data_IF_505650581513
#
_entry.id   IF_505650581513
#
_cell.length_a   1.000
_cell.length_b   1.000
_cell.length_c   1.000
_cell.angle_alpha   90.00
_cell.angle_beta   90.00
_cell.angle_gamma   90.00
#
_symmetry.space_group_name_H-M   'P 1'
#
loop_
_entity.id
_entity.type
_entity.pdbx_description
1 polymer ?
#
# COMPACT_ATOMS: atom_id res chain seq x y z
N UNK A 1 18.45 35.31 23.21
CA UNK A 1 17.07 35.12 23.07
C UNK A 1 17.00 36.51 21.97
N UNK A 2 16.83 35.80 20.48
CA UNK A 2 15.74 34.68 19.92
C UNK A 2 16.80 34.15 18.45
N UNK A 3 16.24 33.02 18.84
CA UNK A 3 16.66 32.93 17.39
C UNK A 3 15.03 32.60 16.76
N UNK A 4 14.51 33.18 15.63
CA UNK A 4 13.39 33.06 14.76
C UNK A 4 13.77 32.47 13.20
N UNK A 5 13.93 31.38 13.25
CA UNK A 5 14.13 30.38 11.97
C UNK A 5 12.96 30.90 10.78
N UNK A 6 13.23 30.55 9.40
CA UNK A 6 12.05 31.23 8.71
C UNK A 6 12.30 29.33 7.33
N UNK A 7 11.36 28.74 7.62
CA UNK A 7 11.24 27.09 7.38
C UNK A 7 11.31 27.99 5.43
N UNK A 8 11.57 27.26 4.45
CA UNK A 8 11.57 27.30 3.50
C UNK A 8 11.01 25.57 3.24
N UNK A 9 9.85 25.22 3.29
CA UNK A 9 9.30 24.75 2.28
C UNK A 9 8.83 24.61 1.38
N UNK A 10 9.83 24.68 -0.55
CA UNK A 10 9.58 24.83 -1.20
C UNK A 10 9.29 23.39 -1.88
N UNK A 11 7.87 22.76 -1.65
CA UNK A 11 7.48 21.56 -2.57
C UNK A 11 8.43 21.88 -3.99
N UNK A 12 9.40 21.20 -4.21
CA UNK A 12 9.74 21.24 -5.36
C UNK A 12 8.63 20.16 -6.47
N UNK A 13 7.96 20.61 -7.19
CA UNK A 13 7.32 20.40 -8.66
C UNK A 13 8.39 19.89 -9.60
N UNK A 14 9.26 18.72 -9.88
CA UNK A 14 10.41 18.14 -10.54
C UNK A 14 10.53 17.07 -11.22
N UNK A 15 10.06 17.15 -12.58
CA UNK A 15 10.85 15.87 -13.55
C UNK A 15 12.23 16.02 -12.53
N UNK A 16 12.83 15.02 -12.01
CA UNK A 16 14.36 14.95 -11.33
C UNK A 16 14.43 13.52 -11.57
N UNK A 17 14.93 12.48 -12.72
CA UNK A 17 15.71 12.02 -12.97
C UNK A 17 17.03 11.99 -11.88
N UNK A 18 17.22 10.84 -10.96
CA UNK A 18 17.99 11.04 -9.52
C UNK A 18 17.15 10.34 -8.44
N UNK A 19 17.01 8.94 -7.98
CA UNK A 19 16.74 8.13 -7.32
C UNK A 19 15.61 9.06 -6.61
N UNK A 20 14.31 8.97 -6.91
CA UNK A 20 12.97 9.27 -6.12
C UNK A 20 13.28 8.36 -4.97
N UNK A 21 13.10 9.25 -3.78
CA UNK A 21 12.91 8.74 -2.82
C UNK A 21 11.61 8.34 -2.04
N UNK A 22 11.74 7.05 -1.42
CA UNK A 22 9.75 6.51 -0.89
C UNK A 22 10.26 6.62 0.06
N UNK A 23 9.46 7.61 0.57
CA UNK A 23 8.82 7.99 2.19
C UNK A 23 6.93 7.91 2.23
N UNK A 24 6.70 7.00 3.04
CA UNK A 24 5.09 7.09 3.59
C UNK A 24 4.75 8.39 3.87
N UNK A 25 3.78 9.49 3.02
CA UNK A 25 3.38 10.19 3.40
C UNK A 25 2.48 9.88 4.39
N UNK A 26 2.45 10.70 5.70
CA UNK A 26 1.23 10.30 6.74
C UNK A 26 0.07 11.45 6.62
N UNK A 27 -0.33 11.34 5.74
CA UNK A 27 -2.24 11.42 5.53
C UNK A 27 -2.65 10.86 6.65
N UNK A 28 -2.98 10.01 7.40
CA UNK A 28 -3.44 9.39 8.42
C UNK A 28 -3.55 10.05 9.61
N UNK A 29 -2.26 10.99 10.38
CA UNK A 29 -2.31 12.16 11.47
C UNK A 29 -3.19 13.23 10.87
N UNK A 30 -3.23 13.69 9.62
CA UNK A 30 -4.70 14.87 9.55
C UNK A 30 -6.03 14.33 9.53
N UNK A 31 -6.25 13.09 8.71
CA UNK A 31 -6.86 12.24 8.85
C UNK A 31 -8.02 12.28 10.53
N UNK A 32 -6.89 11.13 11.21
CA UNK A 32 -6.86 11.04 12.67
C UNK A 32 -7.20 12.27 13.56
N UNK A 33 -6.59 13.63 13.51
CA UNK A 33 -6.89 14.52 13.82
C UNK A 33 -8.29 15.25 13.62
N UNK A 34 -8.34 15.25 12.26
CA UNK A 34 -9.99 15.54 11.66
C UNK A 34 -10.73 14.72 12.82
N UNK A 35 -11.03 13.29 12.82
CA UNK A 35 -12.10 12.39 12.83
C UNK A 35 -12.16 12.40 14.92
N UNK A 36 -10.77 12.85 15.05
CA UNK A 36 -11.06 12.77 16.76
C UNK A 36 -11.65 13.92 17.37
N UNK A 37 -11.01 14.94 16.68
CA UNK A 37 -11.50 16.28 17.55
C UNK A 37 -12.24 17.36 16.48
N UNK A 38 -12.54 16.90 15.20
CA UNK A 38 -13.51 18.01 14.00
C UNK A 38 -12.68 18.78 13.97
N UNK A 39 -11.40 19.02 14.17
CA UNK A 39 -10.50 19.94 13.16
C UNK A 39 -10.57 20.41 11.76
N UNK A 40 -11.55 21.55 11.42
CA UNK A 40 -11.53 21.52 9.83
C UNK A 40 -10.30 22.24 9.17
N UNK A 41 -9.41 22.73 10.26
CA UNK A 41 -8.32 22.61 9.27
C UNK A 41 -7.81 21.51 8.50
N UNK A 42 -7.60 20.56 9.94
CA UNK A 42 -7.09 19.20 8.95
C UNK A 42 -7.60 18.50 8.07
N UNK A 43 -9.28 18.88 8.11
CA UNK A 43 -9.92 18.37 6.78
C UNK A 43 -9.70 19.76 5.41
N UNK A 44 -9.31 20.56 5.94
CA UNK A 44 -9.35 21.59 4.37
C UNK A 44 -7.26 21.12 4.34
N UNK A 45 -6.55 21.25 4.81
CA UNK A 45 -5.53 20.31 4.73
C UNK A 45 -5.03 19.05 3.52
N UNK A 46 -6.25 17.86 4.19
CA UNK A 46 -6.59 17.00 3.67
C UNK A 46 -6.99 17.09 2.06
N UNK A 47 -7.80 18.25 1.84
CA UNK A 47 -8.18 18.65 0.67
C UNK A 47 -7.42 19.21 -0.45
N UNK A 48 -6.53 20.03 0.30
CA UNK A 48 -5.40 20.82 -0.72
C UNK A 48 -4.37 19.56 -1.02
N UNK A 49 -3.46 19.43 0.07
CA UNK A 49 -2.79 18.92 0.23
C UNK A 49 -2.78 17.30 -0.46
N UNK A 50 -3.74 16.65 -0.17
CA UNK A 50 -3.99 14.98 -0.45
C UNK A 50 -5.85 15.11 -1.08
N UNK A 51 -5.56 15.74 -2.05
CA UNK A 51 -7.07 15.21 -2.74
C UNK A 51 -7.61 14.08 -3.64
N UNK A 52 -6.25 13.44 -3.96
CA UNK A 52 -7.11 12.07 -4.64
C UNK A 52 -7.09 10.95 -3.45
N UNK A 53 -5.83 11.54 -2.22
CA UNK A 53 -6.21 10.08 -1.13
C UNK A 53 -7.83 10.78 -0.38
N UNK A 54 -7.74 11.96 -0.08
CA UNK A 54 -9.70 12.66 0.53
C UNK A 54 -10.53 11.68 -0.25
N UNK A 55 -10.36 12.05 -1.73
CA UNK A 55 -11.23 11.58 -2.58
C UNK A 55 -11.22 9.78 -2.75
N UNK A 56 -10.58 9.56 -3.05
CA UNK A 56 -10.15 7.76 -2.68
C UNK A 56 -10.66 6.99 -1.37
N UNK A 57 -10.78 7.91 -0.09
CA UNK A 57 -11.04 7.39 0.91
C UNK A 57 -12.42 7.37 1.41
N UNK A 58 -13.17 8.36 0.85
CA UNK A 58 -14.52 8.92 1.04
C UNK A 58 -15.41 8.16 0.62
N UNK A 59 -14.87 7.86 -1.41
CA UNK A 59 -15.94 7.19 -2.27
C UNK A 59 -15.34 5.69 -2.36
N UNK A 60 -14.59 5.49 -2.58
CA UNK A 60 -13.89 4.07 -2.52
C UNK A 60 -13.79 3.11 -1.55
N UNK A 61 -12.97 3.84 -0.21
CA UNK A 61 -13.29 2.87 0.68
C UNK A 61 -14.27 2.93 1.90
N UNK A 62 -14.46 3.99 2.43
CA UNK A 62 -15.52 4.43 2.86
C UNK A 62 -16.69 3.72 2.45
N UNK A 63 -17.40 4.41 1.36
CA UNK A 63 -18.07 4.66 0.47
C UNK A 63 -19.38 5.15 1.15
N UNK A 64 -19.53 6.41 1.75
CA UNK A 64 -20.66 7.27 2.43
C UNK A 64 -20.00 7.92 1.80
N UNK A 65 -20.42 8.32 0.96
CA UNK A 65 -21.26 9.29 -0.53
C UNK A 65 -19.69 10.20 -1.18
N UNK A 66 -20.49 10.99 -1.92
CA UNK A 66 -19.40 11.77 -3.09
C UNK A 66 -18.50 13.13 -2.42
N UNK A 67 -17.26 13.25 -2.29
CA UNK A 67 -16.64 13.99 -1.54
C UNK A 67 -17.12 15.79 -2.58
N UNK A 68 -17.88 15.72 -3.03
CA UNK A 68 -18.63 17.21 -3.62
C UNK A 68 -20.05 17.47 -2.48
N UNK A 69 -20.29 16.28 -1.76
CA UNK A 69 -21.73 16.59 -1.06
C UNK A 69 -21.58 17.42 -0.24
N UNK A 70 -22.37 18.54 -0.03
CA UNK A 70 -22.38 19.61 1.03
C UNK A 70 -22.26 18.67 2.38
N UNK A 71 -22.71 17.91 2.64
CA UNK A 71 -23.12 17.43 4.32
C UNK A 71 -21.83 16.19 4.29
N UNK A 72 -20.41 15.98 3.30
CA UNK A 72 -19.86 14.65 3.36
C UNK A 72 -18.97 15.20 4.29
N UNK A 73 -18.58 16.39 4.72
CA UNK A 73 -17.60 16.40 6.03
C UNK A 73 -18.17 16.18 7.10
N UNK A 74 -19.41 16.42 7.29
CA UNK A 74 -20.15 16.22 9.03
C UNK A 74 -20.59 14.57 8.34
N UNK A 75 -20.70 13.64 7.49
CA UNK A 75 -20.67 12.29 7.12
C UNK A 75 -19.65 11.20 7.76
N UNK A 76 -18.66 12.14 7.41
CA UNK A 76 -17.17 11.33 7.52
C UNK A 76 -16.86 11.23 9.36
N UNK A 77 -17.53 12.66 9.93
CA UNK A 77 -17.33 12.90 10.74
C UNK A 77 -17.70 11.59 11.72
N UNK A 78 -19.11 12.05 11.29
CA UNK A 78 -20.18 10.77 12.01
C UNK A 78 -19.63 9.67 11.73
N UNK A 79 -19.70 9.15 10.60
CA UNK A 79 -18.73 7.68 10.75
C UNK A 79 -18.27 6.96 11.57
N UNK A 80 -17.27 8.00 12.54
CA UNK A 80 -15.83 7.60 12.89
C UNK A 80 -16.21 7.93 14.28
N UNK A 81 -17.67 8.16 14.77
CA UNK A 81 -18.00 8.86 15.80
C UNK A 81 -18.07 7.61 17.17
N UNK A 82 -18.17 6.61 16.65
CA UNK A 82 -18.45 5.13 17.58
C UNK A 82 -17.16 4.69 18.35
N UNK A 83 -17.53 4.60 19.22
CA UNK A 83 -15.93 4.02 20.17
C UNK A 83 -15.07 2.84 20.15
N UNK A 84 -15.42 2.06 18.87
CA UNK A 84 -15.12 1.34 18.23
C UNK A 84 -14.15 1.57 17.31
N UNK A 85 -14.30 2.53 16.39
CA UNK A 85 -13.78 3.55 15.35
C UNK A 85 -12.45 4.62 16.17
N UNK A 86 -13.11 4.80 17.19
CA UNK A 86 -12.07 5.71 18.19
C UNK A 86 -11.31 5.29 18.77
N UNK A 87 -11.06 4.15 18.69
CA UNK A 87 -10.51 3.04 20.01
C UNK A 87 -8.98 2.59 17.97
N UNK A 88 -9.72 2.30 16.99
CA UNK A 88 -8.82 1.70 15.86
C UNK A 88 -7.91 2.71 15.90
N UNK A 89 -8.55 3.89 15.76
CA UNK A 89 -7.65 5.30 15.62
C UNK A 89 -6.50 5.72 15.94
N UNK A 90 -7.12 5.81 17.77
CA UNK A 90 -6.02 5.68 18.62
C UNK A 90 -5.06 4.30 18.60
N UNK A 91 -5.48 3.55 18.38
CA UNK A 91 -4.37 2.41 18.88
C UNK A 91 -3.28 2.33 17.46
N UNK A 92 -3.93 2.92 16.40
CA UNK A 92 -3.25 2.57 15.09
C UNK A 92 -2.02 4.13 15.20
N UNK A 93 -2.72 5.21 15.80
CA UNK A 93 -2.06 5.79 15.84
C UNK A 93 -0.89 5.82 16.69
N UNK A 94 -0.56 4.80 17.59
CA UNK A 94 -0.19 4.12 18.57
C UNK A 94 1.01 3.11 17.66
N UNK A 95 0.24 2.55 17.59
CA UNK A 95 1.54 1.24 16.66
C UNK A 95 2.25 2.18 15.29
N UNK A 96 1.45 3.13 15.10
CA UNK A 96 2.89 3.65 14.07
C UNK A 96 2.83 5.02 14.24
N UNK A 97 3.38 5.45 14.81
CA UNK A 97 3.82 6.83 15.65
C UNK A 97 5.34 6.53 14.72
N UNK A 98 5.98 5.44 14.94
CA UNK A 98 7.35 5.74 14.11
C UNK A 98 7.15 4.97 12.90
N UNK A 99 7.98 5.04 12.16
CA UNK A 99 7.99 4.75 10.50
C UNK A 99 8.96 4.23 9.44
N UNK A 100 9.93 4.45 10.63
CA UNK A 100 11.30 4.27 10.16
C UNK A 100 11.88 2.83 9.18
N UNK A 101 11.27 1.72 10.04
CA UNK A 101 11.56 0.33 9.41
C UNK A 101 10.81 0.31 8.33
N UNK A 102 9.86 0.65 7.97
CA UNK A 102 8.87 0.66 6.95
C UNK A 102 9.38 1.42 5.79
N UNK A 103 9.73 3.01 6.29
CA UNK A 103 10.55 3.70 5.34
C UNK A 103 11.73 2.93 4.59
N UNK A 104 12.10 2.52 5.65
CA UNK A 104 13.60 2.23 5.41
C UNK A 104 13.58 0.80 4.51
N UNK A 105 12.86 0.07 4.86
CA UNK A 105 12.55 -1.88 3.64
C UNK A 105 11.55 -0.95 2.69
N UNK A 106 10.65 -0.06 2.41
CA UNK A 106 10.34 0.59 1.11
C UNK A 106 11.61 1.17 -0.02
N UNK A 107 12.22 1.62 0.36
CA UNK A 107 13.00 2.48 -0.09
C UNK A 107 13.93 1.45 -0.98
N UNK A 108 14.74 0.50 0.09
CA UNK A 108 15.62 -0.54 -0.30
C UNK A 108 15.22 -1.66 -1.36
N UNK A 109 13.81 -1.65 -0.95
CA UNK A 109 12.85 -2.75 -1.90
C UNK A 109 12.72 -2.06 -3.37
N UNK A 110 12.49 -1.01 -3.50
CA UNK A 110 11.65 0.08 -4.75
C UNK A 110 13.30 0.33 -5.40
N UNK A 111 14.67 0.54 -4.48
CA UNK A 111 16.00 0.50 -5.02
C UNK A 111 16.27 -0.91 -5.79
N UNK A 112 15.96 -1.75 -5.18
CA UNK A 112 16.06 -3.64 -5.71
C UNK A 112 15.30 -3.31 -6.90
N UNK A 113 14.09 -3.15 -6.75
CA UNK A 113 12.83 -3.31 -7.92
C UNK A 113 13.74 -2.65 -9.41
N UNK A 114 13.95 -1.10 -9.06
CA UNK A 114 14.68 -0.15 -10.37
C UNK A 114 16.03 -1.22 -10.57
N UNK A 115 16.96 -1.99 -9.95
CA UNK A 115 17.93 -2.68 -10.48
C UNK A 115 17.77 -4.02 -10.97
N UNK A 116 16.06 -4.33 -11.02
CA UNK A 116 15.70 -5.78 -12.24
C UNK A 116 15.35 -4.97 -13.09
N UNK A 117 14.05 -3.94 -13.05
CA UNK A 117 13.69 -3.10 -13.56
C UNK A 117 13.97 -1.82 -13.95
N UNK A 118 14.74 -1.52 -14.97
CA UNK A 118 15.18 -0.12 -14.80
C UNK A 118 14.13 0.91 -15.26
N UNK A 119 13.42 0.21 -16.03
CA UNK A 119 11.95 1.78 -16.29
C UNK A 119 11.03 1.39 -15.69
N UNK A 120 10.71 0.59 -13.76
CA UNK A 120 10.13 0.46 -13.18
C UNK A 120 9.48 1.76 -13.05
N UNK A 121 8.42 2.36 -13.04
CA UNK A 121 7.86 3.55 -12.41
C UNK A 121 7.69 3.70 -11.03
N UNK A 122 8.19 4.76 -9.85
CA UNK A 122 8.25 4.45 -8.42
C UNK A 122 7.09 5.66 -7.57
N UNK A 123 6.24 4.53 -7.08
CA UNK A 123 4.85 5.10 -6.58
C UNK A 123 5.31 6.59 -5.31
N UNK A 124 4.35 6.49 -4.98
CA UNK A 124 4.25 8.09 -3.56
C UNK A 124 3.63 6.82 -3.22
N UNK A 125 3.67 6.58 -1.99
CA UNK A 125 3.19 6.39 -0.65
C UNK A 125 2.78 6.69 0.27
N UNK A 126 1.73 6.77 0.76
CA UNK A 126 0.86 7.12 1.84
C UNK A 126 0.15 6.69 3.01
N UNK A 127 0.01 6.78 3.89
CA UNK A 127 -0.54 5.84 4.76
C UNK A 127 -2.31 6.60 5.13
N UNK A 128 -2.95 6.00 5.59
CA UNK A 128 -4.50 6.22 6.65
C UNK A 128 -5.02 5.22 7.14
N UNK A 129 -6.45 5.33 7.69
CA UNK A 129 -6.93 4.53 8.13
C UNK A 129 -8.25 4.13 7.31
N UNK A 130 -8.73 3.00 6.98
CA UNK A 130 -9.62 2.53 6.09
C UNK A 130 -10.65 1.45 6.82
N UNK A 131 -10.70 2.21 8.52
CA UNK A 131 -12.20 1.17 8.67
C UNK A 131 -11.96 -0.65 8.42
N UNK A 132 -11.15 -0.56 8.35
CA UNK A 132 -10.85 -2.34 8.37
C UNK A 132 -11.07 -3.33 6.89
N UNK A 133 -11.53 -1.82 5.75
CA UNK A 133 -11.80 -2.62 4.23
C UNK A 133 -10.85 -2.82 3.72
N UNK A 134 -10.11 -2.45 3.12
CA UNK A 134 -9.09 -2.14 2.47
C UNK A 134 -7.49 -2.33 2.81
N UNK A 135 -6.73 -3.40 2.55
CA UNK A 135 -5.32 -3.49 3.03
C UNK A 135 -4.57 -2.26 2.30
N UNK A 136 -4.47 -2.58 0.85
CA UNK A 136 -3.68 -1.94 0.24
C UNK A 136 -4.52 -0.85 -0.70
N UNK A 137 -4.45 0.06 -1.67
CA UNK A 137 -4.99 0.95 -2.46
C UNK A 137 -3.87 1.51 -3.20
N UNK A 138 -3.98 0.84 -4.69
CA UNK A 138 -3.74 1.07 -5.34
C UNK A 138 -4.10 2.09 -6.44
N UNK A 139 -3.41 3.83 -6.82
CA UNK A 139 -3.48 4.47 -7.84
C UNK A 139 -2.25 5.00 -9.25
N UNK A 140 -3.05 5.74 -9.50
CA UNK A 140 -1.97 5.59 -10.11
C UNK A 140 -0.66 6.84 -9.95
N UNK A 141 0.35 5.71 -10.26
CA UNK A 141 1.95 6.00 -9.62
C UNK A 141 1.74 6.24 -7.80
N UNK A 142 0.66 5.71 -7.83
CA UNK A 142 0.34 5.83 -5.75
C UNK A 142 -0.18 4.60 -5.19
N UNK A 143 0.32 4.35 -3.75
CA UNK A 143 0.55 3.30 -2.94
C UNK A 143 -0.56 4.30 -1.73
N UNK A 144 -1.73 4.20 -1.22
CA UNK A 144 -2.35 3.76 0.26
C UNK A 144 -2.21 2.87 0.83
N UNK A 145 -1.49 2.96 1.89
CA UNK A 145 -1.47 2.31 3.44
C UNK A 145 -2.52 2.19 4.27
N UNK A 146 -3.48 1.25 4.33
CA UNK A 146 -4.60 1.45 5.53
C UNK A 146 -4.17 0.59 6.63
N UNK A 147 -3.54 1.47 7.65
CA UNK A 147 -2.53 1.35 8.86
C UNK A 147 -3.37 -0.13 9.49
N UNK A 148 -4.91 0.60 9.70
CA UNK A 148 -5.73 -0.29 10.30
C UNK A 148 -5.69 -1.56 10.28
N UNK A 149 -5.23 -2.12 8.96
CA UNK A 149 -5.11 -3.41 8.26
C UNK A 149 -4.03 -4.20 8.66
N UNK A 150 -3.14 -3.81 9.57
CA UNK A 150 -1.60 -4.89 9.89
C UNK A 150 -1.41 -4.43 11.57
N UNK A 151 -2.90 -3.96 12.52
CA UNK A 151 -2.45 -3.87 13.82
C UNK A 151 -2.02 -5.65 14.77
N UNK A 152 -1.58 -7.01 14.01
CA UNK A 152 -1.03 -7.87 13.94
C UNK A 152 -2.18 -8.54 14.23
N UNK A 153 -2.18 -10.14 14.36
CA UNK A 153 -2.56 -10.95 13.98
C UNK A 153 -3.84 -11.64 15.08
N UNK A 154 -3.62 -11.06 16.48
CA UNK A 154 -4.17 -10.74 17.53
C UNK A 154 -5.01 -9.45 18.08
N UNK A 155 -4.70 -8.77 16.83
CA UNK A 155 -5.64 -7.37 17.69
C UNK A 155 -6.98 -7.96 17.49
N UNK A 156 -7.07 -7.31 18.42
CA UNK A 156 -9.13 -7.73 19.25
C UNK A 156 -9.72 -7.50 18.74
N UNK A 157 -9.76 -6.50 17.48
CA UNK A 157 -10.76 -5.91 16.84
C UNK A 157 -10.91 -6.95 15.45
N UNK A 158 -9.86 -7.91 15.11
CA UNK A 158 -10.20 -8.75 14.04
C UNK A 158 -10.74 -9.83 13.94
N UNK A 159 -11.05 -10.43 15.56
CA UNK A 159 -11.65 -11.64 15.57
C UNK A 159 -13.18 -11.63 15.03
N UNK A 160 -13.55 -10.18 15.26
CA UNK A 160 -14.79 -10.23 14.82
C UNK A 160 -15.52 -10.17 13.54
N UNK A 161 -14.50 -10.10 12.23
CA UNK A 161 -14.72 -9.48 11.53
C UNK A 161 -13.32 -10.13 10.22
N UNK A 162 -12.75 -10.93 11.29
CA UNK A 162 -11.97 -11.87 10.04
C UNK A 162 -11.58 -12.92 10.78
N UNK A 163 -11.60 -13.88 9.76
CA UNK A 163 -11.06 -15.71 10.23
C UNK A 163 -9.75 -15.67 10.40
N UNK A 164 -9.10 -16.33 11.12
CA UNK A 164 -7.33 -16.75 11.49
C UNK A 164 -7.00 -16.83 10.26
N UNK A 165 -6.83 -17.49 9.36
CA UNK A 165 -6.25 -17.45 8.04
C UNK A 165 -6.00 -16.46 7.20
N UNK A 166 -6.87 -15.25 7.32
CA UNK A 166 -6.86 -13.56 7.48
C UNK A 166 -5.81 -12.97 8.13
N UNK A 167 -6.31 -13.40 9.38
CA UNK A 167 -5.40 -12.30 10.13
C UNK A 167 -3.88 -12.56 10.30
N UNK A 168 -3.46 -14.13 10.25
CA UNK A 168 -1.85 -14.37 9.88
C UNK A 168 -1.23 -13.23 9.06
N UNK A 169 -1.96 -12.53 7.99
CA UNK A 169 -1.35 -11.81 7.43
C UNK A 169 -1.14 -10.05 7.65
N UNK A 170 -2.50 -10.08 8.77
CA UNK A 170 -2.51 -8.81 8.92
C UNK A 170 -1.75 -7.87 10.08
N UNK A 171 -0.20 -8.24 9.64
CA UNK A 171 0.44 -8.04 10.67
C UNK A 171 1.56 -6.63 10.34
N UNK A 172 2.34 -5.74 10.76
CA UNK A 172 3.46 -4.89 10.34
C UNK A 172 4.34 -5.50 9.10
N UNK A 173 4.39 -6.75 9.21
CA UNK A 173 5.59 -6.99 8.72
C UNK A 173 5.13 -7.42 7.03
N UNK A 174 3.71 -7.44 6.69
CA UNK A 174 3.00 -7.90 5.18
C UNK A 174 2.89 -6.29 4.73
N UNK A 175 3.30 -5.31 5.50
CA UNK A 175 3.00 -3.87 4.30
C UNK A 175 3.72 -3.79 3.11
N UNK A 176 4.85 -3.78 3.78
CA UNK A 176 5.88 -3.72 2.38
C UNK A 176 5.98 -4.88 1.36
N UNK A 177 5.51 -6.14 1.56
CA UNK A 177 5.08 -6.92 0.35
C UNK A 177 4.08 -6.77 -0.09
N UNK A 178 2.83 -6.59 0.68
CA UNK A 178 1.78 -6.15 -0.09
C UNK A 178 1.92 -5.14 -0.94
N UNK A 179 2.40 -3.87 -0.31
CA UNK A 179 2.59 -3.15 -1.41
C UNK A 179 3.65 -3.46 -2.47
N UNK A 180 4.60 -3.88 -1.90
CA UNK A 180 5.00 -4.35 -3.77
C UNK A 180 4.08 -5.53 -4.86
N UNK A 181 3.68 -5.95 -3.74
CA UNK A 181 2.61 -6.98 -4.68
C UNK A 181 1.60 -6.54 -5.46
N UNK A 182 0.40 -5.48 -4.75
CA UNK A 182 -0.53 -4.90 -5.48
C UNK A 182 -0.32 -3.88 -6.51
N UNK A 183 0.83 -3.46 -6.27
CA UNK A 183 1.37 -2.43 -7.37
C UNK A 183 1.88 -3.30 -8.52
N UNK A 184 2.80 -4.08 -8.18
CA UNK A 184 3.24 -4.95 -9.54
C UNK A 184 2.14 -5.65 -9.90
N UNK A 185 0.89 -5.94 -9.52
CA UNK A 185 -0.12 -6.94 -9.84
C UNK A 185 -0.72 -5.56 -11.09
N UNK A 186 -0.79 -4.13 -10.45
CA UNK A 186 -1.65 -2.94 -10.95
C UNK A 186 -0.57 -2.43 -12.19
N UNK A 187 0.89 -2.66 -12.57
CA UNK A 187 1.19 -2.24 -13.77
C UNK A 187 1.58 -3.77 -14.34
N UNK A 188 1.55 -4.78 -14.36
CA UNK A 188 1.26 -6.43 -14.79
C UNK A 188 -0.23 -6.93 -14.60
N UNK A 189 -0.99 -6.75 -15.01
CA UNK A 189 -2.11 -7.06 -14.66
C UNK A 189 -2.13 -8.50 -15.56
N UNK A 190 -2.66 -10.00 -15.31
CA UNK A 190 -3.11 -10.92 -16.25
C UNK A 190 -4.63 -10.27 -17.31
N UNK A 191 -4.02 -10.79 -18.46
CA UNK A 191 -4.86 -10.60 -19.70
C UNK A 191 -6.39 -11.37 -19.04
N UNK A 192 -7.46 -11.21 -19.87
CA UNK A 192 -8.98 -12.06 -19.58
C UNK A 192 -8.92 -13.03 -18.01
N UNK A 193 -8.76 -12.15 -16.86
CA UNK A 193 -8.77 -13.14 -15.97
C UNK A 193 -9.58 -13.84 -15.56
N UNK A 194 -10.77 -13.49 -15.95
CA UNK A 194 -12.08 -14.40 -15.55
C UNK A 194 -12.32 -15.32 -16.35
N UNK A 195 -12.15 -15.85 -17.47
CA UNK A 195 -11.74 -16.85 -18.55
C UNK A 195 -10.47 -17.88 -18.04
N UNK A 196 -9.22 -17.63 -17.27
CA UNK A 196 -8.23 -18.06 -16.90
C UNK A 196 -8.55 -18.70 -15.71
N UNK A 197 -7.47 -19.89 -16.17
CA UNK A 197 -7.71 -21.26 -14.82
C UNK A 197 -7.39 -20.57 -13.80
N UNK A 198 -7.69 -21.40 -12.67
CA UNK A 198 -7.19 -21.39 -11.29
C UNK A 198 -5.44 -21.38 -10.88
N UNK A 199 -5.13 -22.22 -11.48
CA UNK A 199 -3.71 -22.68 -11.81
C UNK A 199 -2.59 -21.50 -12.11
N UNK A 200 -3.90 -20.89 -13.72
CA UNK A 200 -2.60 -19.67 -14.39
C UNK A 200 -3.04 -18.84 -13.32
N UNK A 201 -3.89 -18.50 -12.56
CA UNK A 201 -4.21 -17.01 -11.54
C UNK A 201 -2.86 -17.69 -10.44
N UNK A 202 -2.84 -18.36 -9.78
CA UNK A 202 -1.85 -18.67 -9.14
C UNK A 202 -0.51 -18.75 -9.90
N UNK A 203 -0.03 -18.96 -10.77
CA UNK A 203 1.29 -19.20 -11.50
C UNK A 203 1.96 -17.68 -11.61
N UNK A 204 0.14 -16.56 -11.86
CA UNK A 204 0.69 -15.30 -12.27
C UNK A 204 1.08 -14.63 -11.22
N UNK A 205 0.10 -15.23 -9.79
CA UNK A 205 0.26 -14.64 -8.42
C UNK A 205 1.86 -14.81 -7.91
N UNK A 206 2.81 -16.36 -8.18
CA UNK A 206 3.50 -16.95 -8.11
C UNK A 206 4.63 -16.29 -8.72
N UNK A 207 4.56 -15.86 -9.67
CA UNK A 207 5.68 -14.77 -10.87
C UNK A 207 5.88 -13.59 -10.18
N UNK A 208 4.67 -13.02 -9.51
CA UNK A 208 4.61 -11.92 -8.75
C UNK A 208 5.45 -11.84 -7.54
N UNK A 209 4.87 -12.81 -6.91
CA UNK A 209 5.32 -12.97 -5.26
C UNK A 209 7.06 -13.37 -5.48
N UNK A 210 7.67 -14.24 -6.75
CA UNK A 210 8.91 -14.12 -6.62
C UNK A 210 10.07 -13.03 -6.86
N UNK A 211 8.73 -12.23 -7.96
CA UNK A 211 9.71 -10.77 -8.23
C UNK A 211 9.91 -9.63 -6.75
N UNK A 212 9.17 -9.99 -5.69
CA UNK A 212 8.86 -9.54 -4.49
C UNK A 212 9.71 -9.60 -3.74
N UNK A 213 10.01 -11.05 -3.11
CA UNK A 213 11.07 -11.59 -2.92
C UNK A 213 12.43 -11.22 -3.54
N UNK A 214 12.80 -11.43 -4.52
CA UNK A 214 14.26 -10.53 -4.77
C UNK A 214 13.91 -9.00 -4.90
N UNK A 215 12.76 -8.11 -4.68
CA UNK A 215 13.09 -6.49 -4.19
C UNK A 215 12.98 -7.09 -2.54
N UNK A 216 12.72 -7.51 -2.08
CA UNK A 216 12.64 -7.91 -0.40
C UNK A 216 14.32 -8.24 -0.03
N UNK A 217 14.79 -8.84 -1.35
CA UNK A 217 16.47 -9.46 -0.77
C UNK A 217 15.85 -10.90 0.43
N UNK A 218 14.81 -11.59 0.21
CA UNK A 218 14.72 -12.61 1.18
C UNK A 218 13.67 -13.44 0.79
N UNK A 219 12.83 -14.76 1.12
CA UNK A 219 12.20 -15.36 0.45
C UNK A 219 10.81 -15.58 1.36
N UNK A 220 10.26 -14.41 1.58
CA UNK A 220 9.30 -14.25 2.62
C UNK A 220 7.85 -14.90 1.89
N UNK A 221 7.58 -14.70 0.58
CA UNK A 221 6.82 -15.72 -0.10
C UNK A 221 7.44 -17.33 -0.23
N UNK A 222 6.83 -18.25 0.46
CA UNK A 222 7.21 -19.42 0.07
C UNK A 222 5.85 -20.29 -0.56
N UNK A 223 5.87 -19.99 -1.51
CA UNK A 223 4.06 -20.70 -2.06
C UNK A 223 4.94 -22.30 -3.07
N UNK A 224 4.70 -22.89 -3.78
CA UNK A 224 5.00 -24.10 -4.95
C UNK A 224 5.02 -22.95 -5.95
N UNK A 225 3.82 -21.86 -6.68
CA UNK A 225 4.49 -21.54 -7.56
C UNK A 225 5.18 -20.35 -7.40
N UNK A 226 6.03 -20.12 -6.17
CA UNK A 226 7.16 -18.77 -6.30
C UNK A 226 8.46 -19.95 -6.51
N UNK A 227 7.91 -21.35 -5.87
CA UNK A 227 9.36 -22.37 -6.08
C UNK A 227 9.67 -23.10 -8.08
N UNK A 228 8.49 -22.97 -8.54
CA UNK A 228 7.93 -23.20 -10.07
C UNK A 228 8.90 -22.32 -10.61
N UNK A 229 8.23 -21.02 -10.57
CA UNK A 229 9.10 -19.98 -11.66
C UNK A 229 10.55 -20.01 -11.02
N UNK A 230 10.97 -19.88 -9.87
CA UNK A 230 12.26 -19.81 -9.51
C UNK A 230 13.48 -21.04 -10.30
N UNK A 231 12.73 -22.19 -9.92
CA UNK A 231 13.16 -23.15 -11.05
C UNK A 231 13.04 -23.06 -12.60
N UNK A 232 12.22 -21.98 -13.15
CA UNK A 232 12.09 -21.85 -14.52
C UNK A 232 13.49 -20.93 -14.78
N UNK A 233 13.16 -19.27 -14.09
CA UNK A 233 14.13 -18.41 -13.88
C UNK A 233 15.84 -19.16 -14.00
N UNK A 234 16.07 -20.07 -13.00
CA UNK A 234 17.58 -20.47 -13.20
C UNK A 234 17.65 -21.03 -14.18
N UNK A 235 17.11 -21.85 -15.08
CA UNK A 235 17.04 -22.42 -16.58
C UNK A 235 16.92 -21.60 -17.72
N UNK A 236 16.35 -20.49 -17.16
CA UNK A 236 16.23 -19.35 -18.47
C UNK A 236 17.32 -17.70 -18.09
N UNK A 237 18.26 -17.70 -17.54
CA UNK A 237 18.95 -16.66 -16.93
C UNK A 237 18.73 -15.44 -17.94
N UNK A 238 19.08 -15.53 -19.02
CA UNK A 238 19.14 -14.92 -20.27
C UNK A 238 17.54 -13.96 -20.34
N UNK A 239 16.50 -14.40 -19.81
CA UNK A 239 15.31 -14.19 -19.83
C UNK A 239 14.84 -12.73 -19.02
N UNK A 240 14.70 -11.60 -19.43
CA UNK A 240 14.79 -10.53 -17.91
C UNK A 240 13.23 -10.52 -17.45
N UNK A 241 13.26 -10.09 -16.06
CA UNK A 241 12.60 -10.15 -15.23
C UNK A 241 11.05 -9.10 -15.78
N UNK A 242 11.16 -8.25 -16.46
CA UNK A 242 9.86 -7.99 -17.11
C UNK A 242 9.59 -8.58 -18.44
N UNK A 243 9.69 -9.40 -19.00
CA UNK A 243 9.43 -10.66 -19.72
C UNK A 243 8.73 -11.35 -19.26
N UNK A 244 9.29 -11.60 -17.76
CA UNK A 244 8.77 -12.97 -16.71
C UNK A 244 7.30 -12.39 -16.37
N UNK A 245 7.27 -11.15 -16.64
CA UNK A 245 6.13 -10.41 -15.84
C UNK A 245 5.24 -10.23 -17.14
N UNK A 246 5.49 -9.59 -17.76
CA UNK A 246 4.16 -9.91 -19.29
C UNK A 246 4.22 -10.80 -19.47
N UNK A 247 4.38 -12.21 -19.51
CA UNK A 247 4.14 -13.69 -19.80
C UNK A 247 3.20 -14.19 -19.45
N UNK A 248 2.32 -14.55 -20.36
CA UNK A 248 0.89 -14.99 -20.03
C UNK A 248 0.98 -16.50 -20.65
N UNK A 249 1.91 -16.99 -20.91
CA UNK A 249 2.36 -18.21 -21.22
C UNK A 249 2.80 -19.19 -19.82
N UNK A 250 2.05 -20.44 -19.59
CA UNK A 250 2.57 -20.68 -18.33
C UNK A 250 3.21 -22.59 -18.35
N UNK A 251 2.79 -22.62 -19.86
CA UNK A 251 3.02 -23.87 -19.71
C UNK A 251 4.38 -24.40 -19.87
N UNK A 252 5.55 -23.34 -20.00
CA UNK A 252 6.82 -24.11 -19.35
C UNK A 252 7.09 -23.87 -18.39
N UNK A 253 6.47 -23.81 -17.41
CA UNK A 253 6.58 -23.34 -15.93
C UNK A 253 5.59 -24.38 -14.98
N UNK A 254 5.53 -25.48 -15.81
CA UNK A 254 4.56 -26.20 -15.00
C UNK A 254 5.83 -27.57 -14.70
#
# INVERSE_FOLDING_TARGET
>A
MLCTGCEWKLKPNGDSDGSAHVEVQRYDRLESRYLTTGDFSALQQMNIEYPVETRTLIEKVLQIGEVNDPEISNKFLRFYQDSTLQMLIADTEAEYANMDDLNSQLQTSFDNLRSILPDFPVPQVYAQIGALDHSIIVGDRQIGICLDKYMGENYPLYSKYYDYSQRVTMTRRYIVPDCLTFYLLSLYPMEQYDSRSQFEKDMHMGKVMWVVNKALGTNFFKTEYVARVEKYMRQHQHIPVAQLLISDDYSQMV
#
